data_IF_948879510681
#
_entry.id   IF_948879510681
#
_cell.length_a   1.000
_cell.length_b   1.000
_cell.length_c   1.000
_cell.angle_alpha   90.00
_cell.angle_beta   90.00
_cell.angle_gamma   90.00
#
_symmetry.space_group_name_H-M   'P 1'
#
loop_
_entity.id
_entity.type
_entity.pdbx_description
1 polymer ?
2 non-polymer ?
3 non-polymer ?
4 non-polymer ?
5 water ?
#
# COMPACT_ATOMS: atom_id res chain seq x y z
N UNK A 6 -14.54 -7.70 -7.09
CA UNK A 6 -13.77 -8.41 -8.11
C UNK A 6 -12.39 -8.80 -7.59
N UNK A 7 -11.50 -9.16 -8.50
CA UNK A 7 -10.15 -9.62 -8.12
C UNK A 7 -9.22 -9.53 -9.36
N UNK A 8 -7.92 -9.40 -9.14
CA UNK A 8 -6.96 -9.53 -10.19
C UNK A 8 -6.03 -10.71 -9.98
N UNK A 9 -5.61 -11.36 -11.05
CA UNK A 9 -4.73 -12.49 -10.93
C UNK A 9 -3.29 -11.99 -10.95
N UNK A 10 -2.58 -12.29 -9.87
CA UNK A 10 -1.18 -11.94 -9.68
C UNK A 10 -0.31 -12.90 -10.49
N UNK A 11 0.94 -12.51 -10.69
CA UNK A 11 1.84 -13.29 -11.55
C UNK A 11 2.22 -14.65 -10.94
N UNK A 12 1.89 -14.85 -9.67
CA UNK A 12 2.11 -16.13 -9.00
C UNK A 12 0.87 -17.07 -8.92
N UNK A 13 -0.21 -16.67 -9.60
CA UNK A 13 -1.41 -17.49 -9.67
C UNK A 13 -2.44 -17.12 -8.62
N UNK A 14 -2.02 -16.28 -7.67
CA UNK A 14 -2.90 -15.88 -6.58
C UNK A 14 -3.75 -14.68 -6.97
N UNK A 15 -4.83 -14.45 -6.22
CA UNK A 15 -5.81 -13.43 -6.58
C UNK A 15 -5.85 -12.33 -5.52
N UNK A 16 -5.91 -11.08 -5.98
CA UNK A 16 -5.99 -9.93 -5.08
C UNK A 16 -7.23 -9.10 -5.38
N UNK A 17 -8.07 -8.90 -4.36
CA UNK A 17 -9.22 -8.01 -4.47
C UNK A 17 -8.80 -6.60 -4.88
N UNK A 18 -9.49 -6.03 -5.87
CA UNK A 18 -9.04 -4.76 -6.51
C UNK A 18 -9.25 -3.50 -5.67
N UNK A 19 -10.08 -3.62 -4.63
CA UNK A 19 -10.27 -2.56 -3.68
C UNK A 19 -9.70 -3.05 -2.31
N UNK A 20 -8.78 -2.25 -1.75
CA UNK A 20 -8.16 -2.53 -0.44
C UNK A 20 -8.47 -1.49 0.65
N UNK A 21 -8.51 -1.94 1.89
CA UNK A 21 -8.79 -1.07 3.00
C UNK A 21 -7.44 -0.62 3.64
N UNK A 22 -7.14 0.69 3.62
CA UNK A 22 -5.92 1.25 4.24
C UNK A 22 -6.10 1.32 5.75
N UNK A 23 -5.08 0.91 6.51
CA UNK A 23 -5.17 0.92 7.98
C UNK A 23 -4.16 1.86 8.65
N UNK A 24 -3.29 2.53 7.89
CA UNK A 24 -2.42 3.55 8.52
C UNK A 24 -3.31 4.69 9.00
N UNK A 25 -3.11 5.11 10.26
CA UNK A 25 -3.64 6.42 10.74
C UNK A 25 -2.53 7.23 11.38
N UNK A 26 -2.62 8.57 11.33
CA UNK A 26 -1.64 9.42 11.98
C UNK A 26 -1.41 9.00 13.45
N UNK A 27 -0.16 9.20 13.92
CA UNK A 27 0.28 8.82 15.28
C UNK A 27 -0.70 9.29 16.36
N UNK A 28 -1.34 10.45 16.20
CA UNK A 28 -2.29 10.97 17.21
C UNK A 28 -3.55 10.14 17.38
N UNK A 29 -3.86 9.33 16.36
CA UNK A 29 -5.02 8.48 16.37
C UNK A 29 -4.77 7.20 17.23
N UNK A 30 -5.56 7.00 18.32
CA UNK A 30 -5.42 5.91 19.29
C UNK A 30 -5.50 4.54 18.59
N UNK A 31 -4.73 3.54 19.05
CA UNK A 31 -4.72 2.17 18.48
C UNK A 31 -6.08 1.47 18.41
N UNK A 32 -6.87 1.65 19.46
CA UNK A 32 -8.21 1.07 19.53
C UNK A 32 -9.05 1.30 18.26
N UNK A 33 -8.93 2.50 17.67
CA UNK A 33 -9.69 2.91 16.47
C UNK A 33 -9.42 2.02 15.24
N UNK A 34 -8.20 1.45 15.16
CA UNK A 34 -7.84 0.53 14.07
C UNK A 34 -8.60 -0.76 14.19
N UNK A 35 -8.95 -1.15 15.42
CA UNK A 35 -9.67 -2.37 15.52
C UNK A 35 -11.13 -2.19 15.08
N UNK A 36 -11.78 -1.11 15.54
CA UNK A 36 -13.19 -0.92 15.15
C UNK A 36 -13.35 -0.66 13.64
N UNK A 37 -12.53 0.23 13.08
CA UNK A 37 -12.48 0.51 11.64
C UNK A 37 -12.33 -0.72 10.73
N UNK A 38 -11.41 -1.61 11.12
CA UNK A 38 -11.09 -2.80 10.33
C UNK A 38 -12.30 -3.75 10.33
N UNK A 39 -12.96 -3.90 11.48
CA UNK A 39 -14.21 -4.71 11.55
C UNK A 39 -15.34 -4.12 10.72
N UNK A 40 -15.53 -2.81 10.82
CA UNK A 40 -16.46 -2.04 9.95
C UNK A 40 -16.20 -2.18 8.46
N UNK A 41 -14.92 -2.12 8.05
CA UNK A 41 -14.53 -2.36 6.65
C UNK A 41 -14.93 -3.74 6.15
N UNK A 42 -14.62 -4.78 6.93
CA UNK A 42 -15.06 -6.13 6.62
C UNK A 42 -16.59 -6.26 6.54
N UNK A 43 -17.32 -5.77 7.54
CA UNK A 43 -18.79 -5.83 7.45
C UNK A 43 -19.31 -5.04 6.23
N UNK A 44 -18.66 -3.92 5.87
CA UNK A 44 -19.04 -3.15 4.66
C UNK A 44 -18.82 -3.84 3.31
N UNK A 45 -17.88 -4.81 3.26
CA UNK A 45 -17.52 -5.50 2.03
C UNK A 45 -16.04 -5.53 1.65
N UNK A 46 -15.17 -4.88 2.40
CA UNK A 46 -13.73 -4.92 2.05
C UNK A 46 -13.17 -6.31 2.41
N UNK A 47 -12.29 -6.84 1.56
CA UNK A 47 -11.77 -8.21 1.73
C UNK A 47 -10.26 -8.13 1.56
N UNK A 48 -9.79 -6.98 1.11
CA UNK A 48 -8.38 -6.71 1.01
C UNK A 48 -8.06 -5.68 2.12
N UNK A 49 -7.06 -6.01 2.96
CA UNK A 49 -6.68 -5.13 4.08
C UNK A 49 -5.17 -4.92 4.08
N UNK A 50 -4.81 -3.65 4.30
CA UNK A 50 -3.43 -3.22 4.12
C UNK A 50 -2.86 -2.65 5.42
N UNK A 51 -1.84 -3.32 5.95
CA UNK A 51 -1.13 -2.83 7.12
C UNK A 51 0.38 -2.95 6.95
N UNK A 52 1.12 -2.59 7.99
CA UNK A 52 2.54 -2.87 8.04
C UNK A 52 3.08 -2.68 9.46
N UNK A 53 4.11 -3.44 9.82
CA UNK A 53 4.78 -3.24 11.10
C UNK A 53 4.86 -1.76 11.44
N UNK A 54 5.28 -0.95 10.48
CA UNK A 54 5.38 0.50 10.67
C UNK A 54 4.14 1.12 11.34
N UNK A 55 2.95 0.60 11.01
CA UNK A 55 1.69 1.23 11.50
C UNK A 55 1.35 1.00 12.96
N UNK A 56 2.05 0.06 13.63
CA UNK A 56 1.83 -0.16 15.06
C UNK A 56 0.32 -0.47 15.34
N UNK A 57 -0.30 -1.26 14.46
CA UNK A 57 -1.70 -1.61 14.63
C UNK A 57 -1.97 -3.09 14.33
N UNK A 58 -0.90 -3.85 14.06
CA UNK A 58 -1.04 -5.19 13.52
C UNK A 58 -1.66 -6.13 14.55
N UNK A 59 -1.65 -5.73 15.81
CA UNK A 59 -2.37 -6.44 16.85
C UNK A 59 -3.87 -6.15 16.78
N UNK A 60 -4.21 -4.91 16.49
CA UNK A 60 -5.60 -4.48 16.46
C UNK A 60 -6.30 -4.99 15.19
N UNK A 61 -5.59 -4.92 14.07
CA UNK A 61 -6.12 -5.37 12.80
C UNK A 61 -6.31 -6.88 12.78
N UNK A 62 -5.30 -7.61 13.25
CA UNK A 62 -5.41 -9.04 13.45
C UNK A 62 -6.62 -9.44 14.29
N UNK A 63 -6.81 -8.75 15.42
CA UNK A 63 -7.99 -8.95 16.26
C UNK A 63 -9.25 -8.76 15.46
N UNK A 64 -9.35 -7.62 14.75
CA UNK A 64 -10.49 -7.32 13.83
C UNK A 64 -10.75 -8.44 12.82
N UNK A 65 -9.71 -8.89 12.12
CA UNK A 65 -9.88 -9.98 11.11
C UNK A 65 -10.34 -11.29 11.81
N UNK A 66 -9.69 -11.63 12.92
CA UNK A 66 -9.95 -12.91 13.58
C UNK A 66 -11.36 -12.95 14.21
N UNK A 67 -11.85 -11.84 14.73
CA UNK A 67 -13.23 -11.79 15.23
C UNK A 67 -14.30 -11.88 14.12
N UNK A 68 -13.96 -11.49 12.90
CA UNK A 68 -14.90 -11.55 11.77
C UNK A 68 -14.95 -12.94 11.24
N UNK A 69 -13.84 -13.68 11.42
CA UNK A 69 -13.77 -15.13 11.08
C UNK A 69 -14.56 -15.95 12.13
N UNK A 70 -14.31 -15.64 13.42
CA UNK A 70 -14.94 -16.25 14.58
C UNK A 70 -16.48 -16.13 14.57
N UNK A 71 -17.00 -14.94 14.24
CA UNK A 71 -18.44 -14.74 14.17
C UNK A 71 -19.06 -15.24 12.85
N UNK A 72 -18.27 -15.83 11.96
CA UNK A 72 -18.77 -16.44 10.69
C UNK A 72 -19.04 -15.52 9.50
N UNK A 73 -18.63 -14.26 9.62
CA UNK A 73 -18.86 -13.27 8.56
C UNK A 73 -18.00 -13.58 7.34
N UNK A 74 -16.73 -13.87 7.57
CA UNK A 74 -15.85 -14.37 6.51
C UNK A 74 -15.15 -15.66 6.96
N UNK A 75 -14.43 -16.28 6.02
CA UNK A 75 -13.38 -17.22 6.38
C UNK A 75 -12.00 -16.69 6.00
N UNK A 76 -10.98 -17.13 6.71
CA UNK A 76 -9.62 -16.71 6.45
C UNK A 76 -9.29 -16.58 4.95
N UNK A 77 -9.67 -17.58 4.14
CA UNK A 77 -9.45 -17.61 2.67
C UNK A 77 -10.14 -16.46 1.89
N UNK A 78 -11.07 -15.76 2.52
CA UNK A 78 -11.83 -14.67 1.89
C UNK A 78 -11.16 -13.34 2.14
N UNK A 79 -10.20 -13.33 3.08
CA UNK A 79 -9.46 -12.11 3.48
C UNK A 79 -8.09 -12.10 2.83
N UNK A 80 -7.74 -10.98 2.20
CA UNK A 80 -6.44 -10.84 1.61
C UNK A 80 -5.79 -9.78 2.49
N UNK A 81 -4.80 -10.25 3.24
CA UNK A 81 -4.10 -9.40 4.20
C UNK A 81 -2.64 -9.14 3.80
N UNK A 82 -2.27 -7.87 3.75
CA UNK A 82 -0.94 -7.46 3.45
C UNK A 82 -0.18 -6.96 4.71
N UNK A 83 1.06 -7.39 4.84
CA UNK A 83 1.96 -6.69 5.73
C UNK A 83 3.20 -6.22 4.95
N UNK A 84 4.06 -5.47 5.63
CA UNK A 84 5.28 -4.92 5.06
C UNK A 84 6.46 -4.99 5.99
N UNK A 85 7.61 -5.34 5.41
CA UNK A 85 8.90 -5.44 6.10
C UNK A 85 9.42 -4.04 6.25
N UNK A 86 9.65 -3.59 7.48
CA UNK A 86 10.17 -2.21 7.66
C UNK A 86 11.69 -2.11 7.39
N UNK A 87 12.18 -0.88 7.12
CA UNK A 87 13.56 -0.58 6.75
C UNK A 87 14.69 -1.02 7.72
N UNK A 88 14.34 -1.21 8.99
CA UNK A 88 15.26 -1.64 10.06
C UNK A 88 15.40 -3.18 10.01
N UNK A 89 14.68 -3.85 9.10
CA UNK A 89 14.90 -5.32 8.95
C UNK A 89 15.23 -5.79 7.51
N UNK A 90 15.81 -4.91 6.69
CA UNK A 90 16.29 -5.30 5.34
C UNK A 90 17.40 -6.40 5.31
N UNK A 91 18.25 -6.49 6.34
CA UNK A 91 19.33 -7.52 6.38
C UNK A 91 18.65 -8.86 6.31
N UNK A 92 19.17 -9.76 5.43
CA UNK A 92 18.58 -11.08 5.13
C UNK A 92 18.18 -11.92 6.35
N UNK A 93 19.07 -11.97 7.33
CA UNK A 93 18.81 -12.66 8.58
C UNK A 93 17.68 -12.09 9.44
N UNK A 94 17.32 -10.80 9.23
CA UNK A 94 16.25 -10.14 9.98
C UNK A 94 14.86 -10.16 9.32
N UNK A 95 14.79 -10.69 8.09
CA UNK A 95 13.56 -10.59 7.28
C UNK A 95 12.51 -11.56 7.83
N UNK A 96 12.87 -12.83 7.91
CA UNK A 96 11.94 -13.84 8.51
C UNK A 96 11.55 -13.56 10.00
N UNK A 97 12.54 -13.24 10.90
CA UNK A 97 12.10 -12.70 12.22
C UNK A 97 11.07 -11.54 12.16
N UNK A 98 11.19 -10.59 11.21
CA UNK A 98 10.26 -9.46 11.17
C UNK A 98 8.85 -9.94 10.79
N UNK A 99 8.78 -10.81 9.80
CA UNK A 99 7.51 -11.45 9.40
C UNK A 99 6.90 -12.30 10.53
N UNK A 100 7.72 -13.08 11.23
CA UNK A 100 7.23 -13.91 12.29
C UNK A 100 6.66 -13.11 13.42
N UNK A 101 7.23 -11.93 13.70
CA UNK A 101 6.75 -11.02 14.74
C UNK A 101 5.43 -10.36 14.35
N UNK A 102 5.33 -9.84 13.11
CA UNK A 102 4.00 -9.42 12.59
C UNK A 102 2.98 -10.55 12.74
N UNK A 103 3.35 -11.77 12.37
CA UNK A 103 2.40 -12.91 12.50
C UNK A 103 1.95 -13.13 13.97
N UNK A 104 2.90 -13.11 14.89
CA UNK A 104 2.61 -13.15 16.34
C UNK A 104 1.67 -12.03 16.87
N UNK A 105 1.88 -10.81 16.39
CA UNK A 105 1.10 -9.67 16.75
C UNK A 105 -0.33 -9.85 16.20
N UNK A 106 -0.40 -10.36 14.98
CA UNK A 106 -1.65 -10.55 14.29
C UNK A 106 -2.35 -11.76 14.83
N UNK A 107 -1.59 -12.72 15.39
CA UNK A 107 -2.08 -14.11 15.67
C UNK A 107 -2.69 -14.84 14.44
N UNK A 108 -2.04 -14.69 13.30
CA UNK A 108 -2.38 -15.43 12.09
C UNK A 108 -1.21 -16.30 11.70
N UNK A 109 -1.46 -17.29 10.83
CA UNK A 109 -0.41 -18.24 10.48
C UNK A 109 0.35 -17.81 9.24
N UNK A 110 -0.27 -16.97 8.42
CA UNK A 110 0.38 -16.46 7.22
C UNK A 110 -0.21 -15.11 6.81
N UNK A 111 0.59 -14.32 6.09
CA UNK A 111 0.07 -13.18 5.35
C UNK A 111 -0.11 -13.51 3.87
N UNK A 112 -1.13 -12.93 3.25
CA UNK A 112 -1.36 -13.12 1.83
C UNK A 112 -0.34 -12.35 0.99
N UNK A 113 0.18 -11.27 1.56
CA UNK A 113 1.14 -10.43 0.86
C UNK A 113 2.16 -9.83 1.82
N UNK A 114 3.43 -9.92 1.46
CA UNK A 114 4.50 -9.30 2.24
C UNK A 114 5.41 -8.46 1.37
N UNK A 115 5.47 -7.16 1.65
CA UNK A 115 6.23 -6.22 0.83
C UNK A 115 7.52 -5.71 1.45
N UNK A 116 8.56 -5.56 0.63
CA UNK A 116 9.56 -4.57 0.99
C UNK A 116 8.98 -3.15 0.96
N UNK A 117 8.98 -2.50 2.11
CA UNK A 117 8.10 -1.36 2.34
C UNK A 117 8.60 -0.13 1.58
N UNK A 118 9.93 0.03 1.69
CA UNK A 118 10.59 1.23 1.16
C UNK A 118 12.07 0.87 0.91
N UNK A 119 12.64 1.25 -0.26
CA UNK A 119 13.98 0.74 -0.56
C UNK A 119 15.22 1.33 0.18
N UNK A 120 15.06 2.31 1.06
CA UNK A 120 16.20 2.77 1.91
C UNK A 120 16.28 2.01 3.27
N UNK A 121 17.45 1.45 3.60
CA UNK A 121 17.60 0.69 4.83
C UNK A 121 18.04 1.58 6.01
N UNK A 122 17.53 1.31 7.21
CA UNK A 122 18.00 2.01 8.44
C UNK A 122 18.55 1.01 9.43
N UNK A 123 19.35 1.51 10.39
CA UNK A 123 20.07 0.63 11.37
C UNK A 123 19.10 -0.30 12.07
N UNK A 124 19.46 -1.59 12.16
CA UNK A 124 18.58 -2.54 12.89
C UNK A 124 18.41 -2.22 14.41
N UNK A 125 17.32 -2.71 15.01
CA UNK A 125 16.88 -2.21 16.30
C UNK A 125 15.41 -1.82 16.29
N UNK A 126 14.87 -1.58 17.49
CA UNK A 126 13.43 -1.49 17.66
C UNK A 126 12.95 -0.04 17.56
N UNK A 127 13.88 0.85 17.24
CA UNK A 127 13.52 2.15 16.67
C UNK A 127 13.30 2.04 15.16
N UNK A 128 12.14 2.50 14.71
CA UNK A 128 11.77 2.40 13.30
C UNK A 128 12.39 3.54 12.49
N UNK A 129 12.57 4.69 13.13
CA UNK A 129 13.47 5.71 12.63
C UNK A 129 14.58 6.02 13.64
N UNK A 130 15.71 5.33 13.50
CA UNK A 130 16.82 5.50 14.43
C UNK A 130 17.63 6.75 14.14
N UNK A 131 18.01 7.47 15.18
CA UNK A 131 18.75 8.72 15.01
C UNK A 131 19.94 8.79 15.96
N UNK A 132 21.05 9.38 15.49
CA UNK A 132 22.19 9.65 16.34
C UNK A 132 21.92 10.82 17.28
N UNK A 133 22.85 11.08 18.17
CA UNK A 133 22.62 11.98 19.29
C UNK A 133 22.38 13.42 18.81
N UNK A 134 22.67 13.65 17.54
CA UNK A 134 22.45 14.97 16.94
C UNK A 134 21.21 14.99 16.05
N UNK A 135 20.48 13.88 16.04
CA UNK A 135 19.15 13.84 15.44
C UNK A 135 19.19 13.43 13.98
N UNK A 136 20.37 13.04 13.52
CA UNK A 136 20.54 12.60 12.14
C UNK A 136 20.23 11.11 11.99
N UNK A 137 19.53 10.77 10.92
CA UNK A 137 19.15 9.38 10.68
C UNK A 137 20.32 8.41 10.51
N UNK A 138 20.18 7.22 11.08
CA UNK A 138 21.22 6.19 11.00
C UNK A 138 20.91 5.18 9.90
N UNK A 139 21.46 5.43 8.71
CA UNK A 139 21.18 4.58 7.55
C UNK A 139 22.03 3.32 7.58
N UNK A 140 21.46 2.23 7.08
CA UNK A 140 22.19 0.97 6.97
C UNK A 140 22.62 0.71 5.52
N UNK A 141 23.54 -0.23 5.35
CA UNK A 141 23.95 -0.64 4.01
C UNK A 141 23.56 -2.09 3.73
N UNK A 142 22.56 -2.27 2.87
CA UNK A 142 22.01 -3.60 2.61
C UNK A 142 21.73 -3.78 1.12
N UNK A 143 22.29 -4.84 0.54
CA UNK A 143 21.92 -5.27 -0.80
C UNK A 143 20.47 -5.72 -0.85
N UNK A 144 19.65 -4.96 -1.56
CA UNK A 144 18.21 -5.24 -1.63
C UNK A 144 17.95 -6.56 -2.34
N UNK A 145 18.94 -7.02 -3.12
CA UNK A 145 18.86 -8.32 -3.77
C UNK A 145 18.92 -9.45 -2.75
N UNK A 146 19.75 -9.27 -1.72
CA UNK A 146 19.77 -10.20 -0.57
C UNK A 146 18.45 -10.13 0.26
N UNK A 147 17.94 -8.92 0.41
CA UNK A 147 16.66 -8.70 1.08
C UNK A 147 15.61 -9.46 0.31
N UNK A 148 15.58 -9.28 -1.02
CA UNK A 148 14.58 -9.97 -1.81
C UNK A 148 14.70 -11.48 -1.62
N UNK A 149 15.92 -12.00 -1.69
CA UNK A 149 16.14 -13.44 -1.62
C UNK A 149 15.59 -14.02 -0.32
N UNK A 150 15.69 -13.25 0.76
CA UNK A 150 15.20 -13.68 2.07
C UNK A 150 13.68 -13.58 2.14
N UNK A 151 13.12 -12.62 1.41
CA UNK A 151 11.67 -12.52 1.25
C UNK A 151 11.12 -13.72 0.47
N UNK A 152 11.87 -14.15 -0.53
CA UNK A 152 11.49 -15.33 -1.32
C UNK A 152 11.38 -16.57 -0.44
N UNK A 153 12.34 -16.73 0.47
CA UNK A 153 12.33 -17.89 1.41
C UNK A 153 11.09 -17.86 2.32
N UNK A 154 10.55 -16.66 2.52
CA UNK A 154 9.30 -16.51 3.34
C UNK A 154 8.10 -17.11 2.58
N UNK A 155 8.17 -17.03 1.27
CA UNK A 155 7.14 -17.61 0.37
C UNK A 155 7.32 -19.16 0.36
N UNK A 156 8.56 -19.63 0.31
CA UNK A 156 8.89 -21.10 0.28
C UNK A 156 8.39 -21.70 1.56
N UNK A 157 8.51 -20.91 2.63
CA UNK A 157 8.10 -21.32 3.97
C UNK A 157 6.57 -21.32 4.15
N UNK A 158 5.84 -20.62 3.29
CA UNK A 158 4.37 -20.54 3.43
C UNK A 158 3.89 -19.43 4.34
N UNK A 159 4.82 -18.69 4.97
CA UNK A 159 4.50 -17.53 5.81
C UNK A 159 3.92 -16.34 5.07
N UNK A 160 4.25 -16.23 3.79
CA UNK A 160 3.69 -15.19 2.92
C UNK A 160 3.30 -15.89 1.62
N UNK A 161 2.03 -15.78 1.26
CA UNK A 161 1.53 -16.45 0.04
C UNK A 161 2.08 -15.79 -1.25
N UNK A 162 2.19 -14.45 -1.24
CA UNK A 162 2.73 -13.68 -2.33
C UNK A 162 3.73 -12.65 -1.76
N UNK A 163 4.65 -12.21 -2.59
CA UNK A 163 5.66 -11.24 -2.18
C UNK A 163 5.73 -10.08 -3.20
N UNK A 164 6.07 -8.89 -2.73
CA UNK A 164 6.09 -7.71 -3.57
C UNK A 164 6.92 -6.58 -2.99
N UNK A 165 6.88 -5.43 -3.63
CA UNK A 165 7.64 -4.27 -3.18
C UNK A 165 6.75 -3.04 -3.06
N UNK A 166 7.25 -2.02 -2.35
CA UNK A 166 6.57 -0.74 -2.28
C UNK A 166 7.55 0.41 -2.44
N UNK A 167 7.17 1.43 -3.21
CA UNK A 167 7.98 2.64 -3.36
C UNK A 167 9.26 2.39 -4.15
N UNK A 168 9.20 1.40 -5.04
CA UNK A 168 10.31 1.06 -5.90
C UNK A 168 10.16 1.84 -7.23
N UNK A 169 11.26 2.37 -7.76
CA UNK A 169 11.24 2.97 -9.09
C UNK A 169 11.55 1.94 -10.21
N UNK A 170 11.50 2.34 -11.48
CA UNK A 170 11.76 1.41 -12.61
C UNK A 170 13.12 0.67 -12.46
N UNK A 171 14.15 1.40 -12.08
CA UNK A 171 15.50 0.89 -11.90
C UNK A 171 15.64 -0.21 -10.84
N UNK A 172 14.98 0.03 -9.72
CA UNK A 172 14.94 -0.93 -8.61
C UNK A 172 14.08 -2.13 -8.97
N UNK A 173 13.01 -1.93 -9.74
CA UNK A 173 12.24 -3.10 -10.27
C UNK A 173 13.14 -3.98 -11.17
N UNK A 174 13.86 -3.32 -12.07
CA UNK A 174 14.76 -4.02 -13.00
C UNK A 174 15.84 -4.83 -12.25
N UNK A 175 16.47 -4.19 -11.27
CA UNK A 175 17.47 -4.85 -10.43
C UNK A 175 16.93 -6.17 -9.89
N UNK A 176 15.64 -6.19 -9.57
CA UNK A 176 15.01 -7.38 -9.00
C UNK A 176 14.70 -8.41 -10.08
N UNK A 177 14.08 -7.96 -11.16
CA UNK A 177 13.67 -8.84 -12.24
C UNK A 177 14.89 -9.47 -12.93
N UNK A 178 15.98 -8.71 -12.97
CA UNK A 178 17.18 -9.15 -13.69
C UNK A 178 18.22 -9.84 -12.83
N UNK A 179 17.87 -10.07 -11.57
CA UNK A 179 18.81 -10.61 -10.63
C UNK A 179 18.99 -12.12 -10.85
N UNK A 180 20.27 -12.57 -10.87
CA UNK A 180 20.62 -13.99 -11.05
C UNK A 180 19.90 -14.91 -10.05
N UNK A 181 19.37 -16.03 -10.52
CA UNK A 181 18.69 -17.03 -9.65
C UNK A 181 17.33 -16.61 -9.07
N UNK A 182 16.80 -15.47 -9.52
CA UNK A 182 15.46 -15.04 -9.11
C UNK A 182 14.50 -16.20 -9.12
N UNK A 183 13.77 -16.42 -8.03
CA UNK A 183 12.75 -17.46 -7.99
C UNK A 183 11.33 -16.90 -8.20
N UNK A 184 11.07 -15.72 -7.63
CA UNK A 184 9.74 -15.09 -7.68
C UNK A 184 9.79 -13.56 -7.98
N UNK A 185 9.21 -13.18 -9.10
CA UNK A 185 8.93 -11.75 -9.33
C UNK A 185 8.08 -11.12 -8.21
N UNK A 186 8.25 -9.81 -7.97
CA UNK A 186 7.26 -9.10 -7.15
C UNK A 186 5.91 -9.19 -7.85
N UNK A 187 4.88 -9.51 -7.09
CA UNK A 187 3.49 -9.48 -7.62
C UNK A 187 3.00 -8.05 -7.87
N UNK A 188 3.61 -7.06 -7.22
CA UNK A 188 3.08 -5.71 -7.13
C UNK A 188 4.17 -4.73 -6.75
N UNK A 189 3.90 -3.50 -7.14
CA UNK A 189 4.62 -2.38 -6.64
C UNK A 189 3.56 -1.42 -6.12
N UNK A 190 3.50 -1.28 -4.77
CA UNK A 190 2.57 -0.39 -4.10
C UNK A 190 3.18 1.04 -3.96
N UNK A 191 2.53 2.00 -4.60
CA UNK A 191 3.10 3.36 -4.77
C UNK A 191 1.99 4.41 -4.64
N UNK A 192 2.35 5.63 -4.30
CA UNK A 192 1.45 6.74 -4.35
C UNK A 192 0.85 6.82 -5.77
N UNK A 193 -0.46 6.97 -5.83
CA UNK A 193 -1.11 7.18 -7.14
C UNK A 193 -2.53 7.74 -6.97
N UNK A 194 -2.83 8.81 -7.71
CA UNK A 194 -4.10 9.58 -7.55
C UNK A 194 -4.13 10.53 -8.74
N UNK A 195 -5.28 11.18 -8.99
CA UNK A 195 -5.34 12.04 -10.19
C UNK A 195 -4.35 13.22 -10.26
N UNK A 196 -3.71 13.62 -9.15
CA UNK A 196 -2.66 14.68 -9.20
C UNK A 196 -1.37 14.03 -9.71
N UNK A 197 -1.07 12.82 -9.24
CA UNK A 197 0.14 12.11 -9.59
C UNK A 197 -0.15 10.67 -10.13
N UNK A 198 -0.49 10.59 -11.41
CA UNK A 198 -1.19 9.41 -11.97
C UNK A 198 -0.31 8.24 -12.39
N UNK A 199 1.00 8.44 -12.25
CA UNK A 199 2.02 7.36 -12.41
C UNK A 199 1.98 6.65 -13.79
N UNK A 200 1.58 7.35 -14.83
CA UNK A 200 1.39 6.74 -16.16
C UNK A 200 2.65 5.91 -16.58
N UNK A 201 3.81 6.58 -16.58
CA UNK A 201 5.04 5.97 -17.06
C UNK A 201 5.41 4.74 -16.26
N UNK A 202 5.18 4.80 -14.95
CA UNK A 202 5.51 3.70 -14.06
C UNK A 202 4.43 2.62 -14.10
N UNK A 203 3.18 3.04 -14.31
CA UNK A 203 2.08 2.11 -14.52
C UNK A 203 2.31 1.25 -15.75
N UNK A 204 2.72 1.89 -16.84
CA UNK A 204 3.01 1.17 -18.12
C UNK A 204 4.17 0.20 -17.93
N UNK A 205 5.19 0.63 -17.17
CA UNK A 205 6.29 -0.28 -16.91
C UNK A 205 5.87 -1.51 -16.07
N UNK A 206 5.13 -1.32 -14.96
CA UNK A 206 4.70 -2.47 -14.14
C UNK A 206 3.87 -3.43 -14.97
N UNK A 207 2.86 -2.91 -15.68
CA UNK A 207 2.09 -3.68 -16.66
C UNK A 207 3.00 -4.53 -17.57
N UNK A 208 4.03 -3.94 -18.19
CA UNK A 208 4.96 -4.67 -19.10
C UNK A 208 5.71 -5.91 -18.47
N UNK A 209 5.85 -5.88 -17.15
CA UNK A 209 6.52 -6.95 -16.45
C UNK A 209 5.52 -7.86 -15.68
N UNK A 210 4.21 -7.65 -15.89
CA UNK A 210 3.18 -8.40 -15.13
C UNK A 210 3.22 -8.14 -13.59
N UNK A 211 3.44 -6.90 -13.23
CA UNK A 211 3.44 -6.46 -11.86
C UNK A 211 2.24 -5.54 -11.68
N UNK A 212 1.37 -5.86 -10.72
CA UNK A 212 0.22 -5.01 -10.39
C UNK A 212 0.67 -3.66 -9.75
N UNK A 213 0.20 -2.56 -10.32
CA UNK A 213 0.26 -1.26 -9.66
C UNK A 213 -0.83 -1.14 -8.60
N UNK A 214 -0.41 -1.05 -7.35
CA UNK A 214 -1.33 -0.77 -6.25
C UNK A 214 -1.16 0.66 -5.73
N UNK A 215 -2.24 1.42 -5.74
CA UNK A 215 -2.18 2.85 -5.43
C UNK A 215 -2.47 3.12 -3.97
N UNK A 216 -1.59 3.87 -3.31
CA UNK A 216 -1.85 4.37 -1.97
C UNK A 216 -1.83 5.89 -1.92
N UNK A 217 -2.46 6.45 -0.90
CA UNK A 217 -2.87 7.85 -0.92
C UNK A 217 -3.69 8.16 -2.17
N UNK A 218 -4.64 7.28 -2.49
CA UNK A 218 -5.45 7.43 -3.69
C UNK A 218 -6.51 8.52 -3.52
N UNK A 219 -6.70 8.96 -2.28
CA UNK A 219 -7.65 10.03 -1.99
C UNK A 219 -6.91 11.30 -1.55
N UNK A 220 -5.61 11.35 -1.80
CA UNK A 220 -4.84 12.57 -1.62
C UNK A 220 -4.01 12.50 -0.35
N UNK A 221 -3.99 11.33 0.30
CA UNK A 221 -3.09 11.10 1.43
C UNK A 221 -3.70 11.60 2.73
N UNK A 222 -3.11 11.19 3.85
CA UNK A 222 -3.62 11.56 5.16
C UNK A 222 -3.29 13.02 5.50
N UNK A 223 -2.32 13.57 4.78
CA UNK A 223 -1.89 14.94 5.01
C UNK A 223 -1.36 15.13 6.44
N UNK A 224 -0.73 14.09 6.96
CA UNK A 224 -0.05 14.17 8.25
C UNK A 224 1.28 14.91 8.11
N UNK A 225 1.45 15.97 8.91
CA UNK A 225 2.77 16.55 9.13
C UNK A 225 3.53 15.80 10.21
N UNK A 226 4.84 15.64 10.00
CA UNK A 226 5.57 16.47 9.05
C UNK A 226 5.71 15.78 7.70
N UNK A 227 4.95 14.72 7.48
CA UNK A 227 5.18 13.82 6.36
C UNK A 227 4.72 14.46 5.05
N UNK A 228 3.61 15.20 5.11
CA UNK A 228 2.99 15.73 3.91
C UNK A 228 3.00 17.24 4.10
N UNK A 229 3.40 17.94 3.04
CA UNK A 229 3.43 19.42 2.99
C UNK A 229 1.99 19.97 3.04
N UNK A 230 1.64 20.74 4.12
CA UNK A 230 0.31 21.34 4.32
C UNK A 230 -0.11 22.28 3.21
N UNK A 231 0.87 22.81 2.48
CA UNK A 231 0.60 23.74 1.39
C UNK A 231 0.23 23.04 0.08
N UNK A 232 0.26 21.70 0.05
CA UNK A 232 -0.11 20.90 -1.13
C UNK A 232 -1.62 21.06 -1.40
N UNK A 233 -2.05 21.12 -2.68
CA UNK A 233 -3.51 21.18 -2.98
C UNK A 233 -4.16 19.93 -2.42
N UNK A 234 -5.45 20.04 -2.04
CA UNK A 234 -6.23 18.97 -1.44
C UNK A 234 -6.98 18.29 -2.57
N UNK A 235 -6.47 17.12 -2.95
CA UNK A 235 -7.10 16.28 -4.00
C UNK A 235 -8.62 16.24 -4.00
N UNK A 236 -9.24 16.05 -2.84
CA UNK A 236 -10.68 15.80 -2.82
C UNK A 236 -11.50 17.08 -2.87
N UNK A 237 -10.81 18.24 -2.86
CA UNK A 237 -11.41 19.52 -3.20
C UNK A 237 -11.38 19.89 -4.70
N UNK A 238 -10.81 19.03 -5.55
CA UNK A 238 -10.67 19.27 -6.97
C UNK A 238 -12.01 19.52 -7.65
N UNK A 239 -12.12 20.66 -8.36
CA UNK A 239 -13.40 20.98 -8.98
C UNK A 239 -13.93 19.98 -10.01
N UNK A 240 -13.06 19.35 -10.79
CA UNK A 240 -13.49 18.33 -11.79
C UNK A 240 -13.97 17.04 -11.11
N UNK A 241 -13.29 16.64 -10.02
CA UNK A 241 -13.75 15.44 -9.25
C UNK A 241 -15.08 15.73 -8.63
N UNK A 242 -15.29 17.00 -8.26
CA UNK A 242 -16.65 17.41 -7.66
C UNK A 242 -17.70 17.41 -8.67
N UNK A 243 -17.41 17.89 -9.89
CA UNK A 243 -18.38 17.96 -11.00
C UNK A 243 -18.75 16.55 -11.48
N UNK A 244 -17.73 15.70 -11.60
CA UNK A 244 -17.95 14.25 -11.78
C UNK A 244 -18.78 13.60 -10.65
N UNK A 245 -18.51 13.96 -9.39
CA UNK A 245 -19.25 13.40 -8.27
C UNK A 245 -20.77 13.73 -8.41
N UNK A 246 -21.06 15.01 -8.67
CA UNK A 246 -22.41 15.52 -8.88
C UNK A 246 -23.10 14.87 -10.09
N UNK A 247 -22.40 14.70 -11.23
CA UNK A 247 -23.00 14.10 -12.44
C UNK A 247 -23.54 12.68 -12.18
N UNK A 248 -22.80 11.92 -11.38
CA UNK A 248 -23.01 10.48 -11.19
C UNK A 248 -23.68 10.15 -9.89
N UNK A 249 -24.03 11.19 -9.13
CA UNK A 249 -24.55 11.12 -7.73
C UNK A 249 -23.68 10.42 -6.69
N UNK A 250 -22.36 10.54 -6.93
CA UNK A 250 -21.33 9.95 -6.08
C UNK A 250 -20.52 11.08 -5.48
N UNK A 251 -19.46 10.77 -4.72
CA UNK A 251 -18.54 11.77 -4.16
C UNK A 251 -17.16 11.91 -4.87
N UNK A 252 -16.39 12.98 -4.52
CA UNK A 252 -15.10 13.08 -5.14
C UNK A 252 -14.20 11.89 -4.83
N UNK A 253 -14.28 11.34 -3.62
CA UNK A 253 -13.53 10.10 -3.28
C UNK A 253 -13.89 8.94 -4.19
N UNK A 254 -15.18 8.70 -4.36
CA UNK A 254 -15.66 7.58 -5.15
C UNK A 254 -15.19 7.69 -6.60
N UNK A 255 -15.08 8.92 -7.09
CA UNK A 255 -14.57 9.17 -8.43
C UNK A 255 -13.07 8.88 -8.52
N UNK A 256 -12.32 9.37 -7.55
CA UNK A 256 -10.89 9.10 -7.46
C UNK A 256 -10.62 7.59 -7.51
N UNK A 257 -11.46 6.83 -6.82
CA UNK A 257 -11.24 5.40 -6.68
C UNK A 257 -11.59 4.65 -7.96
N UNK A 258 -12.69 5.04 -8.59
CA UNK A 258 -13.15 4.38 -9.80
C UNK A 258 -12.15 4.58 -10.94
N UNK A 259 -11.67 5.80 -11.10
CA UNK A 259 -10.51 6.07 -11.94
C UNK A 259 -9.39 4.98 -11.95
N UNK A 260 -8.96 4.61 -10.76
CA UNK A 260 -7.91 3.65 -10.61
C UNK A 260 -8.39 2.26 -11.11
N UNK A 261 -9.57 1.85 -10.73
CA UNK A 261 -10.10 0.53 -11.15
C UNK A 261 -10.15 0.39 -12.69
N UNK A 262 -10.62 1.45 -13.40
CA UNK A 262 -10.81 1.42 -14.89
C UNK A 262 -9.49 1.51 -15.69
N UNK A 263 -8.42 1.92 -15.01
CA UNK A 263 -7.11 1.99 -15.62
C UNK A 263 -6.20 0.84 -15.22
N UNK A 264 -6.77 -0.21 -14.65
CA UNK A 264 -6.03 -1.42 -14.38
C UNK A 264 -5.17 -1.31 -13.14
N UNK A 265 -5.60 -0.48 -12.20
CA UNK A 265 -4.87 -0.28 -10.95
C UNK A 265 -5.68 -0.77 -9.75
N UNK A 266 -5.04 -1.57 -8.90
CA UNK A 266 -5.62 -1.93 -7.62
C UNK A 266 -5.48 -0.80 -6.60
N UNK A 267 -6.60 -0.43 -5.97
CA UNK A 267 -6.66 0.77 -5.19
C UNK A 267 -6.99 0.59 -3.70
N UNK A 268 -6.20 1.30 -2.86
CA UNK A 268 -6.43 1.38 -1.45
C UNK A 268 -7.27 2.61 -1.08
N UNK A 269 -8.02 2.48 0.02
CA UNK A 269 -8.74 3.61 0.60
C UNK A 269 -8.76 3.43 2.14
N UNK A 270 -8.09 4.36 2.85
CA UNK A 270 -8.24 4.48 4.29
C UNK A 270 -9.43 5.39 4.69
N UNK A 271 -10.23 4.91 5.62
CA UNK A 271 -11.15 5.73 6.42
C UNK A 271 -11.40 5.04 7.77
N UNK A 272 -11.36 5.83 8.84
CA UNK A 272 -11.78 5.38 10.15
C UNK A 272 -13.15 5.95 10.50
N UNK A 273 -13.88 6.45 9.50
CA UNK A 273 -15.22 7.03 9.72
C UNK A 273 -16.23 6.04 9.17
N UNK A 274 -17.18 5.59 10.01
CA UNK A 274 -18.10 4.52 9.59
C UNK A 274 -18.87 4.81 8.26
N UNK A 275 -19.30 6.07 8.06
CA UNK A 275 -20.07 6.47 6.88
C UNK A 275 -19.19 6.39 5.62
N UNK A 276 -17.98 6.92 5.73
CA UNK A 276 -16.96 6.88 4.67
C UNK A 276 -16.50 5.48 4.28
N UNK A 277 -16.23 4.61 5.27
CA UNK A 277 -16.01 3.17 5.03
C UNK A 277 -17.10 2.56 4.10
N UNK A 278 -18.37 2.73 4.46
CA UNK A 278 -19.48 2.04 3.78
C UNK A 278 -19.67 2.64 2.40
N UNK A 279 -19.27 3.90 2.27
CA UNK A 279 -19.37 4.70 1.03
C UNK A 279 -18.35 4.25 0.02
N UNK A 280 -17.10 4.11 0.46
CA UNK A 280 -16.01 3.72 -0.38
C UNK A 280 -16.18 2.39 -1.10
N UNK A 281 -16.87 1.42 -0.49
CA UNK A 281 -17.08 0.15 -1.21
C UNK A 281 -18.07 0.19 -2.41
N UNK A 282 -18.68 1.34 -2.65
CA UNK A 282 -19.67 1.46 -3.71
C UNK A 282 -19.03 1.95 -5.00
N UNK A 283 -17.70 1.93 -5.05
CA UNK A 283 -16.97 2.19 -6.28
C UNK A 283 -17.38 1.22 -7.38
N UNK A 284 -17.98 0.11 -6.99
CA UNK A 284 -18.28 -0.98 -7.91
C UNK A 284 -19.62 -0.79 -8.59
N UNK A 285 -20.42 0.14 -8.07
CA UNK A 285 -21.80 0.37 -8.58
C UNK A 285 -21.98 1.31 -9.77
N UNK A 286 -20.88 1.86 -10.28
CA UNK A 286 -20.96 2.86 -11.35
C UNK A 286 -19.71 2.80 -12.21
N UNK A 287 -19.74 3.50 -13.36
CA UNK A 287 -18.61 3.52 -14.29
C UNK A 287 -18.38 4.94 -14.80
N UNK A 288 -17.17 5.16 -15.30
CA UNK A 288 -16.82 6.38 -15.99
C UNK A 288 -16.68 6.01 -17.48
N UNK A 289 -16.99 6.97 -18.36
CA UNK A 289 -16.89 6.82 -19.82
C UNK A 289 -15.40 7.04 -20.14
N UNK A 290 -14.95 6.70 -21.35
CA UNK A 290 -13.57 6.93 -21.68
C UNK A 290 -13.31 8.43 -21.69
N UNK A 291 -14.33 9.18 -21.98
CA UNK A 291 -14.19 10.64 -22.07
C UNK A 291 -13.96 11.25 -20.70
N UNK A 292 -14.65 10.71 -19.70
CA UNK A 292 -14.48 11.16 -18.31
C UNK A 292 -13.15 10.69 -17.73
N UNK A 293 -12.70 9.50 -18.11
CA UNK A 293 -11.38 9.02 -17.74
C UNK A 293 -10.29 9.93 -18.31
N UNK A 294 -10.47 10.34 -19.56
CA UNK A 294 -9.57 11.31 -20.19
C UNK A 294 -9.55 12.62 -19.42
N UNK A 295 -10.72 13.05 -18.96
CA UNK A 295 -10.83 14.26 -18.15
C UNK A 295 -9.96 14.17 -16.90
N UNK A 296 -9.96 13.00 -16.27
CA UNK A 296 -9.25 12.81 -15.01
C UNK A 296 -7.75 12.64 -15.26
N UNK A 297 -7.40 12.06 -16.40
CA UNK A 297 -6.01 12.08 -16.88
C UNK A 297 -5.45 13.51 -16.93
N UNK A 298 -6.30 14.48 -17.31
CA UNK A 298 -5.84 15.89 -17.45
C UNK A 298 -5.56 16.56 -16.11
N UNK A 299 -5.98 15.92 -15.03
CA UNK A 299 -5.78 16.48 -13.67
C UNK A 299 -4.36 16.30 -13.14
N UNK A 300 -3.53 15.54 -13.84
CA UNK A 300 -2.15 15.29 -13.37
C UNK A 300 -1.38 16.60 -13.15
N UNK A 301 -0.72 16.74 -12.01
CA UNK A 301 0.06 17.96 -11.80
C UNK A 301 1.40 17.72 -11.13
N UNK A 302 1.83 16.47 -11.07
CA UNK A 302 3.15 16.13 -10.59
C UNK A 302 3.26 16.43 -9.09
N UNK A 303 2.13 16.34 -8.38
CA UNK A 303 2.10 16.51 -6.92
C UNK A 303 2.29 15.21 -6.20
N UNK A 304 3.49 15.00 -5.67
CA UNK A 304 3.78 13.81 -4.83
C UNK A 304 3.63 14.19 -3.34
N UNK A 305 2.58 13.66 -2.68
CA UNK A 305 2.27 13.99 -1.30
C UNK A 305 3.29 13.41 -0.30
N UNK A 306 3.57 12.11 -0.44
CA UNK A 306 4.47 11.43 0.47
C UNK A 306 5.90 11.30 -0.13
N UNK A 307 6.73 12.31 0.08
CA UNK A 307 8.10 12.27 -0.44
C UNK A 307 9.04 11.32 0.31
N UNK A 308 8.78 11.08 1.60
CA UNK A 308 9.69 10.34 2.49
C UNK A 308 11.10 10.97 2.41
N UNK A 309 11.14 12.29 2.27
CA UNK A 309 12.44 12.97 2.11
C UNK A 309 13.35 13.01 3.37
N UNK A 310 12.81 12.64 4.53
CA UNK A 310 13.68 12.23 5.64
C UNK A 310 14.71 11.21 5.16
N UNK A 311 14.31 10.54 4.13
CA UNK A 311 15.10 9.40 3.70
C UNK A 311 15.83 9.69 2.39
N UNK A 312 15.74 10.93 1.94
CA UNK A 312 16.61 11.42 0.87
C UNK A 312 18.07 11.45 1.32
N UNK A 313 18.97 11.13 0.39
CA UNK A 313 20.39 11.10 0.69
C UNK A 313 21.06 9.85 0.14
N UNK A 314 20.72 8.70 0.71
CA UNK A 314 21.20 7.43 0.20
C UNK A 314 20.85 7.20 -1.30
N UNK A 315 21.75 6.53 -2.02
CA UNK A 315 21.57 6.20 -3.45
C UNK A 315 20.29 5.46 -3.78
N UNK A 316 19.80 4.69 -2.80
CA UNK A 316 18.56 3.93 -2.89
C UNK A 316 17.26 4.79 -2.78
N UNK A 317 17.40 6.11 -2.53
CA UNK A 317 16.20 6.96 -2.41
C UNK A 317 15.43 6.89 -3.74
N UNK A 318 14.15 6.43 -3.70
CA UNK A 318 13.45 6.06 -4.95
C UNK A 318 12.94 7.19 -5.83
N UNK A 319 12.81 8.41 -5.30
CA UNK A 319 11.99 9.41 -6.02
C UNK A 319 12.79 10.54 -6.74
N UNK A 320 14.12 10.41 -6.87
CA UNK A 320 14.96 11.33 -7.64
C UNK A 320 14.85 11.09 -9.17
N UNK A 321 14.70 9.81 -9.53
CA UNK A 321 14.61 9.33 -10.93
C UNK A 321 13.27 9.81 -11.46
N UNK A 322 13.23 10.00 -12.80
CA UNK A 322 12.01 10.38 -13.51
C UNK A 322 10.84 9.49 -13.07
N UNK A 323 11.01 8.17 -13.11
CA UNK A 323 10.07 7.20 -12.52
C UNK A 323 10.83 5.87 -12.30
#
# INVERSE_FOLDING_TARGET
>A
MDSKYQCVKLNDGHFMPVLGFGTYAPAEVPKSKALEATKLAIEAGFRHIDSAHLYNNEEQVGLAIRSKIADGSVKREDIFYTSKLWCNSHRPELVRPALERSLKNLQLDYVDLYLIHFPVSVKPGEEVIPKDENGKILFDTVDLCATWEAVEKCKDAGLAKSIGVSNFNRRQLEMILNKPGLKYKPVCNQVECHPYFNQRKLLDFCKSKDIVLVAYSALGSHREEPWVDPNSPVLLEDPVLCALAKKHKRTPALIALRYQLQRGVVVLAKSYNEQRIRQNVQVFEFQLTSEEMKAIDGLNRNVRYLTVDIFAGPPNYPFSDEY
#
